data_IF_150172188192
#
_entry.id   IF_150172188192
#
_cell.length_a   1.000
_cell.length_b   1.000
_cell.length_c   1.000
_cell.angle_alpha   90.00
_cell.angle_beta   90.00
_cell.angle_gamma   90.00
#
_symmetry.space_group_name_H-M   'P 1'
#
loop_
_entity.id
_entity.type
_entity.pdbx_description
1 polymer ?
#
# COMPACT_ATOMS: atom_id res chain seq x y z
N UNK A 1 3.32 -31.52 -29.39
CA UNK A 1 2.19 -30.89 -29.76
C UNK A 1 2.75 -29.33 -29.17
N UNK A 2 2.63 -28.64 -30.14
CA UNK A 2 3.14 -26.82 -30.22
C UNK A 2 1.72 -26.09 -29.93
N UNK A 3 1.84 -25.80 -28.89
CA UNK A 3 0.61 -25.14 -28.81
C UNK A 3 1.48 -23.66 -29.27
N UNK A 4 0.54 -23.29 -30.60
CA UNK A 4 0.61 -21.53 -31.11
C UNK A 4 1.16 -20.24 -29.81
N UNK A 5 1.66 -20.49 -28.84
CA UNK A 5 1.84 -19.65 -27.92
C UNK A 5 1.80 -18.21 -28.84
N UNK A 6 0.48 -17.16 -28.77
CA UNK A 6 0.47 -16.11 -28.85
C UNK A 6 1.63 -15.09 -27.54
N UNK A 7 3.00 -15.04 -28.34
CA UNK A 7 3.97 -14.57 -27.17
C UNK A 7 4.18 -13.22 -27.89
N UNK A 8 3.53 -11.99 -26.75
CA UNK A 8 3.86 -10.55 -27.10
C UNK A 8 5.17 -10.15 -26.33
N UNK A 9 6.28 -9.65 -27.17
CA UNK A 9 7.67 -9.21 -26.68
C UNK A 9 7.09 -7.45 -26.06
N UNK A 10 7.83 -7.38 -24.90
CA UNK A 10 8.16 -5.65 -24.53
C UNK A 10 9.17 -5.16 -24.18
N UNK A 11 9.80 -4.48 -23.65
CA UNK A 11 10.42 -3.70 -22.82
C UNK A 11 10.41 -4.04 -21.49
N UNK A 12 9.17 -3.02 -21.21
CA UNK A 12 8.60 -3.13 -19.90
C UNK A 12 7.14 -3.38 -19.58
N UNK A 13 7.25 -3.99 -18.66
CA UNK A 13 5.60 -4.20 -18.08
C UNK A 13 4.83 -3.76 -17.29
N UNK A 14 4.40 -2.83 -16.67
CA UNK A 14 3.48 -2.58 -15.16
C UNK A 14 2.20 -3.47 -14.80
N UNK A 15 2.27 -4.33 -14.12
CA UNK A 15 1.20 -5.21 -13.74
C UNK A 15 1.06 -4.59 -12.52
N UNK A 16 -0.45 -4.01 -12.48
CA UNK A 16 -1.50 -4.22 -10.97
C UNK A 16 -0.78 -1.78 -11.37
N UNK A 17 -2.72 -1.68 -12.12
CA UNK A 17 -2.25 -0.30 -11.98
C UNK A 17 -3.62 0.59 -11.44
N UNK A 18 -3.55 -0.18 -9.89
CA UNK A 18 -4.29 0.95 -8.94
C UNK A 18 -3.13 1.75 -8.78
N UNK A 19 -3.46 2.42 -7.21
CA UNK A 19 -2.22 3.34 -7.17
C UNK A 19 -0.83 3.63 -6.87
N UNK A 20 -0.08 2.41 -6.68
CA UNK A 20 0.59 2.54 -6.66
C UNK A 20 1.28 2.51 -8.36
N UNK A 21 1.08 1.44 -8.69
CA UNK A 21 1.27 1.64 -10.51
C UNK A 21 1.43 2.31 -11.00
N UNK A 22 -0.18 3.47 -11.03
CA UNK A 22 0.07 4.23 -11.63
C UNK A 22 0.54 5.48 -11.36
N UNK A 23 1.17 5.94 -10.00
CA UNK A 23 1.64 6.54 -9.27
C UNK A 23 3.34 6.71 -10.20
N UNK A 24 3.74 5.24 -10.40
CA UNK A 24 4.70 5.16 -11.37
C UNK A 24 4.91 5.69 -12.68
N UNK A 25 3.47 5.35 -13.64
CA UNK A 25 3.19 5.72 -14.72
C UNK A 25 2.99 7.26 -14.57
N UNK A 26 2.21 8.13 -13.55
CA UNK A 26 1.90 9.55 -13.37
C UNK A 26 3.45 10.07 -13.60
N UNK A 27 4.71 9.60 -12.18
CA UNK A 27 5.65 10.16 -12.23
C UNK A 27 6.71 9.64 -13.06
N UNK A 28 6.34 8.72 -13.81
CA UNK A 28 7.21 8.59 -15.00
C UNK A 28 7.18 9.82 -16.62
N UNK A 29 5.48 10.14 -16.40
CA UNK A 29 5.44 11.44 -16.80
C UNK A 29 5.66 12.68 -16.54
N UNK A 30 5.91 13.02 -15.20
CA UNK A 30 5.88 14.31 -14.61
C UNK A 30 7.84 14.43 -15.27
N UNK A 31 8.65 13.66 -14.67
CA UNK A 31 9.90 13.27 -14.67
C UNK A 31 10.28 13.01 -16.68
N UNK A 32 9.53 13.73 -17.51
CA UNK A 32 9.66 13.12 -18.73
C UNK A 32 10.41 11.83 -19.23
N UNK A 33 10.14 10.43 -18.05
CA UNK A 33 10.69 9.55 -18.62
C UNK A 33 10.30 8.62 -19.08
N UNK A 34 8.94 9.19 -19.43
CA UNK A 34 8.07 7.48 -20.22
C UNK A 34 8.72 7.87 -21.70
N UNK A 35 8.77 8.75 -22.34
CA UNK A 35 9.54 8.08 -23.65
C UNK A 35 10.46 7.20 -23.54
N UNK A 36 11.26 7.20 -22.83
CA UNK A 36 12.42 5.99 -22.61
C UNK A 36 11.91 4.86 -22.26
N UNK A 37 10.78 4.77 -21.40
CA UNK A 37 10.30 3.61 -20.79
C UNK A 37 9.51 2.38 -21.69
N UNK A 38 8.68 3.95 -22.65
CA UNK A 38 7.59 2.74 -23.64
C UNK A 38 8.50 2.84 -25.18
N UNK A 39 9.89 3.47 -25.41
CA UNK A 39 10.44 3.12 -26.64
C UNK A 39 10.51 2.05 -27.35
N UNK A 40 10.68 0.60 -26.31
CA UNK A 40 10.89 -0.20 -26.44
C UNK A 40 9.44 -1.52 -26.36
N UNK A 41 8.53 -0.81 -26.03
CA UNK A 41 7.28 -1.16 -26.03
C UNK A 41 6.86 -1.05 -24.25
N UNK A 42 6.03 -0.68 -24.02
CA UNK A 42 5.16 -0.49 -22.43
C UNK A 42 4.01 -1.41 -22.88
N UNK A 43 3.64 -2.28 -21.61
CA UNK A 43 2.14 -2.68 -21.66
C UNK A 43 1.83 -2.75 -19.89
N UNK A 44 0.83 -1.72 -19.78
CA UNK A 44 0.24 -1.49 -18.60
C UNK A 44 -1.09 -3.07 -18.60
N UNK A 45 -0.85 -3.64 -17.71
CA UNK A 45 -1.70 -4.71 -17.39
C UNK A 45 -2.73 -4.77 -15.81
N UNK A 46 -3.76 -4.67 -15.74
CA UNK A 46 -4.43 -4.80 -14.30
C UNK A 46 -5.87 -5.73 -14.58
N UNK A 47 -5.96 -6.27 -13.59
CA UNK A 47 -6.65 -7.14 -13.28
C UNK A 47 -8.68 -6.52 -13.19
N UNK A 48 -8.62 -5.50 -12.82
CA UNK A 48 -10.01 -4.75 -13.36
C UNK A 48 -10.29 -4.05 -14.35
N UNK A 49 -11.03 -3.81 -15.08
CA UNK A 49 -11.87 -3.66 -16.02
C UNK A 49 -11.44 -2.13 -16.01
N UNK A 50 -11.60 -1.43 -14.98
CA UNK A 50 -11.02 0.19 -14.76
C UNK A 50 -9.97 0.40 -14.23
N UNK A 51 -8.92 0.18 -14.62
CA UNK A 51 -7.62 0.65 -13.44
C UNK A 51 -7.77 1.87 -12.71
N UNK A 52 -6.84 2.51 -11.83
CA UNK A 52 -6.62 3.65 -11.63
C UNK A 52 -6.94 3.40 -9.67
N UNK A 53 -8.21 3.45 -9.52
CA UNK A 53 -8.92 3.38 -8.02
C UNK A 53 -7.87 2.21 -7.08
N UNK A 54 -8.30 0.90 -7.91
CA UNK A 54 -7.33 -0.31 -6.68
C UNK A 54 -9.08 -0.05 -6.22
N UNK A 55 -8.36 -0.87 -4.61
CA UNK A 55 -9.44 -1.09 -3.59
C UNK A 55 -10.02 0.57 -2.74
N UNK A 56 -9.17 1.15 -2.98
CA UNK A 56 -8.98 2.55 -2.09
C UNK A 56 -10.50 3.02 -2.27
N UNK A 57 -11.15 3.52 -3.36
CA UNK A 57 -11.93 3.91 -3.52
C UNK A 57 -13.94 2.72 -3.01
N UNK A 58 -13.27 1.88 -2.28
CA UNK A 58 -14.25 1.19 -1.67
C UNK A 58 -14.44 1.12 0.17
N UNK A 59 -13.31 1.64 0.41
CA UNK A 59 -13.82 1.93 2.09
C UNK A 59 -14.70 3.07 2.51
N UNK A 60 -15.39 2.96 3.38
CA UNK A 60 -15.88 3.46 3.96
C UNK A 60 -15.51 4.33 5.67
N UNK A 61 -14.44 5.20 5.16
CA UNK A 61 -13.99 5.82 6.12
C UNK A 61 -12.90 6.99 5.60
N UNK A 62 -12.47 7.86 6.44
CA UNK A 62 -11.90 9.03 5.90
C UNK A 62 -10.26 8.60 5.64
N UNK A 63 -9.72 9.13 4.90
CA UNK A 63 -8.05 9.02 4.72
C UNK A 63 -7.37 9.33 5.54
N UNK A 64 -6.17 9.58 5.83
CA UNK A 64 -5.48 9.69 7.10
C UNK A 64 -4.48 10.77 6.07
N UNK A 65 -4.71 11.38 5.38
CA UNK A 65 -4.20 12.32 4.96
C UNK A 65 -4.73 13.65 4.50
N UNK A 66 -4.85 14.82 4.31
CA UNK A 66 -5.80 16.02 4.09
C UNK A 66 -6.33 15.88 2.33
N UNK A 67 -6.85 16.39 2.16
CA UNK A 67 -7.42 16.21 0.53
C UNK A 67 -6.41 17.20 -0.49
N UNK A 68 -5.81 18.21 0.10
CA UNK A 68 -4.87 18.94 -0.73
C UNK A 68 -3.18 17.99 -0.85
N UNK A 69 -2.89 17.28 -0.32
CA UNK A 69 -1.95 16.17 -0.25
C UNK A 69 -2.00 14.95 -1.76
N UNK A 70 -3.72 14.74 -2.06
CA UNK A 70 -4.31 13.83 -2.84
C UNK A 70 -4.50 15.08 -4.47
N UNK A 71 -5.23 16.70 -4.02
CA UNK A 71 -4.71 16.99 -5.23
C UNK A 71 -3.15 17.62 -5.65
N UNK A 72 -2.49 17.87 -4.63
CA UNK A 72 -0.95 17.94 -5.27
C UNK A 72 -0.33 16.88 -6.21
N UNK A 73 -0.48 15.92 -5.60
CA UNK A 73 -0.31 14.77 -7.04
C UNK A 73 -0.93 14.92 -8.44
N UNK A 74 -1.79 15.79 -8.64
CA UNK A 74 -2.40 16.01 -9.72
C UNK A 74 -2.33 17.38 -10.20
N UNK A 75 -1.15 18.27 -9.58
CA UNK A 75 -1.60 19.47 -10.15
C UNK A 75 -0.21 19.67 -10.92
N UNK A 76 0.73 18.73 -10.75
CA UNK A 76 1.79 18.94 -11.21
C UNK A 76 2.35 19.78 -13.10
N UNK A 77 2.73 20.90 -13.28
CA UNK A 77 2.56 21.38 -14.54
C UNK A 77 2.78 20.74 -15.64
N UNK A 78 3.59 19.44 -15.57
CA UNK A 78 3.49 18.84 -16.64
C UNK A 78 2.43 17.47 -17.26
N UNK A 79 1.34 17.87 -16.09
CA UNK A 79 -0.10 16.94 -16.50
C UNK A 79 -1.14 17.70 -16.69
N UNK A 80 -0.89 19.27 -16.37
CA UNK A 80 -1.60 20.04 -16.73
C UNK A 80 -2.85 20.15 -17.53
N UNK A 81 -2.54 19.61 -19.09
CA UNK A 81 -3.22 19.88 -20.20
C UNK A 81 -4.24 18.57 -20.27
N UNK A 82 -3.11 17.15 -19.71
CA UNK A 82 -4.22 15.85 -19.91
C UNK A 82 -4.98 15.71 -18.48
N UNK A 83 -4.90 16.98 -16.99
CA UNK A 83 -5.69 16.50 -16.15
C UNK A 83 -6.59 17.57 -16.29
N UNK A 84 -6.59 18.66 -17.26
CA UNK A 84 -7.46 19.49 -17.22
C UNK A 84 -9.34 19.08 -17.58
N UNK A 85 -9.10 18.31 -17.98
CA UNK A 85 -10.88 17.59 -17.78
C UNK A 85 -11.27 17.39 -16.25
N UNK A 86 -10.39 17.58 -15.43
CA UNK A 86 -10.72 17.04 -13.95
C UNK A 86 -11.34 18.54 -13.52
N UNK A 87 -11.24 19.58 -13.82
CA UNK A 87 -12.48 20.45 -13.44
C UNK A 87 -13.54 20.44 -13.77
N UNK A 88 -13.83 19.70 -14.53
CA UNK A 88 -15.26 18.85 -14.29
C UNK A 88 -15.14 17.95 -13.88
N UNK A 89 -14.58 17.32 -12.31
CA UNK A 89 -15.08 16.54 -11.26
C UNK A 89 -15.86 16.91 -10.40
N UNK A 90 -17.14 16.38 -10.04
CA UNK A 90 -17.50 16.52 -8.91
C UNK A 90 -16.49 15.94 -7.60
N UNK A 91 -15.88 14.71 -8.06
CA UNK A 91 -14.82 14.28 -6.76
C UNK A 91 -14.23 15.76 -6.43
N UNK A 92 -13.07 15.96 -7.36
CA UNK A 92 -12.12 17.24 -7.37
C UNK A 92 -12.78 18.27 -5.97
N UNK A 93 -13.81 18.41 -6.40
CA UNK A 93 -14.81 20.12 -5.72
C UNK A 93 -15.10 19.10 -4.84
N UNK A 94 -15.47 18.32 -4.53
CA UNK A 94 -15.34 17.73 -3.13
C UNK A 94 -14.77 17.76 -2.00
N UNK A 95 -13.51 17.27 -2.56
CA UNK A 95 -12.46 17.18 -2.16
C UNK A 95 -11.57 18.96 -1.74
N UNK A 96 -11.32 19.31 -2.51
CA UNK A 96 -11.04 20.81 -2.89
C UNK A 96 -11.77 21.69 -1.58
N UNK A 97 -12.82 21.41 -1.81
CA UNK A 97 -13.80 22.17 -0.73
C UNK A 97 -13.49 21.96 0.62
N UNK A 98 -12.97 20.58 1.15
CA UNK A 98 -12.89 20.83 2.43
C UNK A 98 -10.99 20.33 2.41
N UNK A 99 -9.96 20.89 1.11
CA UNK A 99 -8.39 20.61 1.41
C UNK A 99 -8.03 19.95 2.36
N UNK A 100 -8.28 20.94 3.16
CA UNK A 100 -7.79 20.73 4.81
C UNK A 100 -8.27 19.69 5.50
N UNK A 101 -8.66 18.56 5.32
CA UNK A 101 -9.36 17.50 6.38
C UNK A 101 -9.05 16.65 5.33
N UNK A 102 -8.91 15.73 6.26
CA UNK A 102 -9.18 13.93 5.70
C UNK A 102 -10.65 13.66 4.66
N UNK A 103 -10.18 13.75 3.51
CA UNK A 103 -11.86 13.15 2.61
C UNK A 103 -12.14 11.72 2.80
N UNK A 104 -13.20 11.57 1.91
CA UNK A 104 -13.37 10.05 2.45
C UNK A 104 -12.86 9.35 1.10
N UNK A 105 -12.35 8.67 1.34
CA UNK A 105 -11.94 7.28 0.76
C UNK A 105 -12.72 7.23 -0.30
N UNK A 106 -13.79 6.83 -0.48
CA UNK A 106 -14.35 7.15 -1.77
C UNK A 106 -14.54 7.74 -2.58
N UNK A 107 -13.81 9.52 -1.83
CA UNK A 107 -14.25 10.43 -2.98
C UNK A 107 -12.93 10.56 -3.73
N UNK A 108 -11.88 10.28 -2.57
CA UNK A 108 -10.45 10.01 -3.15
C UNK A 108 -10.60 8.75 -4.83
N UNK A 109 -11.00 7.61 -4.36
CA UNK A 109 -10.71 6.65 -4.95
C UNK A 109 -11.48 6.95 -6.25
N UNK A 110 -12.74 7.71 -6.59
CA UNK A 110 -13.39 8.20 -7.92
C UNK A 110 -12.42 9.23 -8.41
N UNK A 111 -11.60 10.50 -7.53
CA UNK A 111 -11.16 11.19 -8.48
C UNK A 111 -9.82 10.59 -9.09
N UNK A 112 -8.88 9.50 -8.54
CA UNK A 112 -7.79 8.67 -9.04
C UNK A 112 -8.20 7.68 -9.96
N UNK A 113 -9.72 7.18 -10.00
CA UNK A 113 -9.74 6.59 -11.27
C UNK A 113 -10.34 7.44 -12.44
N UNK A 114 -10.49 8.61 -12.31
CA UNK A 114 -11.13 9.49 -13.29
C UNK A 114 -9.35 9.85 -14.12
N UNK A 115 -8.74 10.52 -13.12
CA UNK A 115 -7.31 11.24 -13.24
C UNK A 115 -6.05 9.54 -14.07
N UNK A 116 -6.38 8.43 -13.76
CA UNK A 116 -5.68 7.55 -13.94
C UNK A 116 -5.99 7.34 -15.95
N UNK A 117 -7.81 7.02 -16.04
CA UNK A 117 -8.57 6.74 -17.08
C UNK A 117 -7.65 8.28 -18.32
N UNK A 118 -7.41 9.37 -18.22
CA UNK A 118 -7.07 10.33 -18.31
C UNK A 118 -5.49 10.07 -19.01
N UNK A 119 -4.48 9.91 -17.90
CA UNK A 119 -3.01 9.64 -17.86
C UNK A 119 -2.63 8.23 -18.84
N UNK A 120 -4.01 6.52 -18.56
CA UNK A 120 -4.04 6.16 -19.81
C UNK A 120 -4.19 6.38 -21.07
N UNK A 121 -5.62 6.79 -21.27
CA UNK A 121 -5.67 7.31 -22.54
C UNK A 121 -4.43 8.09 -23.07
N UNK A 122 -3.74 9.24 -22.30
CA UNK A 122 -2.79 9.90 -23.08
C UNK A 122 -1.38 8.90 -22.95
N UNK A 123 -1.26 7.88 -22.65
CA UNK A 123 -0.04 7.29 -22.89
C UNK A 123 -0.72 6.40 -24.05
N UNK A 124 -1.66 5.95 -24.15
CA UNK A 124 -2.04 5.08 -25.32
C UNK A 124 -1.63 6.04 -26.72
N UNK A 125 -2.31 7.48 -26.60
CA UNK A 125 -2.38 7.92 -27.57
C UNK A 125 -0.82 8.90 -28.26
N UNK A 126 -0.09 8.70 -27.40
CA UNK A 126 1.28 9.72 -27.15
C UNK A 126 2.60 8.89 -27.55
N UNK A 127 2.20 7.47 -26.68
CA UNK A 127 3.35 6.55 -26.70
C UNK A 127 3.33 5.21 -26.84
N UNK A 128 2.15 5.86 -27.33
CA UNK A 128 1.73 4.18 -28.10
C UNK A 128 1.86 2.78 -26.80
N UNK A 129 1.44 2.90 -25.84
CA UNK A 129 1.26 2.43 -24.39
C UNK A 129 0.56 0.98 -24.68
N UNK A 130 0.54 -0.45 -24.28
CA UNK A 130 -0.88 -1.39 -24.56
C UNK A 130 -1.09 -1.30 -23.36
N UNK A 131 -2.72 -1.28 -23.13
CA UNK A 131 -3.31 -1.05 -21.92
C UNK A 131 -4.23 -2.24 -22.00
N UNK A 132 -3.92 -3.64 -20.83
CA UNK A 132 -5.09 -4.78 -20.77
C UNK A 132 -5.26 -4.70 -19.54
N UNK A 133 -6.72 -4.25 -19.83
CA UNK A 133 -7.75 -4.28 -18.55
C UNK A 133 -8.13 -5.84 -18.65
N UNK A 134 -8.84 -5.79 -16.94
CA UNK A 134 -9.67 -7.44 -16.93
C UNK A 134 -8.61 -8.66 -16.91
N UNK A 135 -7.54 -8.15 -17.22
CA UNK A 135 -6.12 -9.03 -17.74
C UNK A 135 -5.32 -9.41 -16.31
N UNK A 136 -5.35 -10.73 -15.67
CA UNK A 136 -4.95 -11.14 -14.50
C UNK A 136 -3.20 -11.85 -14.94
N UNK A 137 -2.14 -11.21 -14.62
CA UNK A 137 -1.09 -11.56 -14.31
C UNK A 137 -1.19 -12.90 -13.11
N UNK A 138 -0.76 -14.60 -13.55
CA UNK A 138 -1.54 -15.37 -12.57
C UNK A 138 0.16 -15.95 -12.58
N UNK A 139 1.07 -16.15 -13.33
CA UNK A 139 2.17 -16.59 -13.59
C UNK A 139 3.22 -15.44 -14.06
N UNK A 140 5.01 -15.73 -13.01
CA UNK A 140 5.76 -14.98 -13.42
C UNK A 140 7.01 -15.66 -13.51
N UNK A 141 7.54 -16.24 -14.91
CA UNK A 141 8.80 -16.82 -14.78
C UNK A 141 10.00 -15.93 -14.84
N UNK A 142 11.04 -16.18 -14.23
CA UNK A 142 12.43 -15.67 -14.28
C UNK A 142 13.75 -16.08 -14.92
N UNK A 143 13.98 -15.41 -15.91
CA UNK A 143 14.62 -16.37 -17.07
C UNK A 143 15.19 -15.45 -17.92
N UNK A 144 17.07 -15.84 -17.98
CA UNK A 144 18.31 -15.15 -18.61
C UNK A 144 17.73 -13.76 -18.24
N UNK A 145 17.61 -13.02 -17.58
CA UNK A 145 17.54 -11.58 -17.18
C UNK A 145 16.55 -10.75 -17.74
N UNK A 146 15.49 -11.73 -18.24
CA UNK A 146 13.99 -11.77 -18.72
C UNK A 146 12.79 -12.11 -18.02
N UNK A 147 11.86 -11.91 -17.89
CA UNK A 147 10.44 -12.39 -16.97
C UNK A 147 9.29 -12.77 -18.23
N UNK A 148 8.93 -13.48 -18.23
CA UNK A 148 7.86 -14.72 -19.27
C UNK A 148 6.87 -14.55 -18.06
N UNK A 149 5.87 -14.31 -18.16
CA UNK A 149 4.10 -13.25 -17.68
C UNK A 149 3.44 -14.06 -18.43
N UNK A 150 2.57 -15.11 -17.79
CA UNK A 150 1.44 -15.92 -17.72
C UNK A 150 0.39 -14.79 -17.62
N UNK A 151 -0.36 -14.55 -18.43
CA UNK A 151 -1.68 -13.48 -18.52
C UNK A 151 -3.18 -14.54 -18.73
N UNK A 152 -4.19 -14.11 -17.96
CA UNK A 152 -5.51 -14.48 -18.32
C UNK A 152 -6.37 -13.51 -18.27
N UNK A 153 -7.36 -13.90 -19.21
CA UNK A 153 -8.36 -12.83 -19.70
C UNK A 153 -9.38 -13.40 -20.48
N UNK A 154 -10.43 -13.48 -19.57
CA UNK A 154 -12.09 -13.98 -20.06
C UNK A 154 -11.39 -16.09 -20.37
N UNK A 155 -10.93 -16.05 -19.32
CA UNK A 155 -10.27 -17.70 -19.62
C UNK A 155 -9.54 -17.88 -20.68
N UNK A 156 -9.02 -17.17 -21.28
CA UNK A 156 -7.68 -16.89 -22.25
C UNK A 156 -6.49 -16.79 -21.99
N UNK A 157 -5.49 -18.01 -21.93
CA UNK A 157 -4.47 -17.70 -21.72
C UNK A 157 -3.22 -16.83 -22.72
N UNK A 158 -2.15 -15.91 -22.07
CA UNK A 158 -1.25 -15.69 -23.41
C UNK A 158 0.18 -15.17 -22.41
N UNK A 159 1.53 -15.09 -23.47
CA UNK A 159 2.19 -14.98 -22.23
C UNK A 159 3.22 -13.85 -22.96
N UNK A 160 3.52 -12.96 -22.32
CA UNK A 160 4.16 -11.96 -22.36
C UNK A 160 5.54 -12.30 -22.13
N UNK A 161 6.76 -11.33 -22.94
CA UNK A 161 8.17 -11.53 -22.51
C UNK A 161 8.45 -10.18 -21.96
N UNK A 162 8.82 -9.94 -20.85
CA UNK A 162 9.96 -8.41 -20.69
C UNK A 162 11.05 -8.45 -20.24
N UNK A 163 11.82 -7.57 -20.58
CA UNK A 163 12.79 -7.29 -19.51
C UNK A 163 13.00 -6.87 -18.38
N UNK A 164 12.14 -6.05 -17.55
CA UNK A 164 11.78 -5.20 -16.75
C UNK A 164 10.35 -5.88 -16.33
N UNK A 165 9.92 -5.71 -15.12
CA UNK A 165 8.65 -5.57 -14.56
C UNK A 165 8.39 -4.99 -13.16
N UNK A 166 7.25 -4.45 -13.31
CA UNK A 166 7.21 -3.60 -12.26
C UNK A 166 5.62 -3.90 -11.68
N UNK A 167 5.77 -4.78 -10.83
CA UNK A 167 4.32 -5.41 -10.44
C UNK A 167 4.03 -4.97 -8.95
N UNK A 168 2.84 -4.54 -8.68
CA UNK A 168 1.82 -3.63 -7.92
C UNK A 168 1.04 -4.42 -7.37
N UNK A 169 0.58 -5.41 -7.17
CA UNK A 169 -0.76 -6.66 -7.36
C UNK A 169 -1.82 -6.22 -6.38
N UNK A 170 -1.50 -4.91 -4.86
CA UNK A 170 -2.05 -5.14 -4.14
C UNK A 170 -1.39 -5.96 -3.02
N UNK A 171 -2.43 -5.83 -2.11
CA UNK A 171 -2.49 -6.94 -1.01
C UNK A 171 -3.90 -7.21 -0.66
N UNK A 172 -3.29 -8.22 0.75
CA UNK A 172 -4.92 -8.72 1.12
C UNK A 172 -4.59 -9.03 2.24
N UNK A 173 -5.04 -9.60 3.31
CA UNK A 173 -5.24 -9.88 5.11
C UNK A 173 -5.14 -11.06 4.76
N UNK A 174 -4.28 -12.36 4.98
CA UNK A 174 -4.23 -13.71 4.83
C UNK A 174 -4.22 -14.34 6.73
N UNK A 175 -5.21 -14.60 7.11
CA UNK A 175 -5.65 -14.77 8.53
C UNK A 175 -4.44 -15.99 9.30
N UNK A 176 -3.52 -17.08 8.34
CA UNK A 176 -2.79 -17.29 8.73
C UNK A 176 -1.64 -16.80 9.39
N UNK A 177 -0.85 -15.81 8.43
CA UNK A 177 0.09 -14.47 8.95
C UNK A 177 -0.29 -14.36 10.18
N UNK A 178 -1.68 -13.75 10.42
CA UNK A 178 -2.33 -13.31 11.79
C UNK A 178 -1.71 -14.26 13.29
N UNK A 179 -2.19 -15.70 12.78
CA UNK A 179 -2.09 -16.75 13.76
C UNK A 179 -1.03 -17.34 13.86
N UNK A 180 -0.03 -17.05 12.67
CA UNK A 180 1.64 -17.51 13.02
C UNK A 180 2.32 -16.37 13.93
N UNK A 181 1.79 -15.22 13.68
CA UNK A 181 2.46 -13.98 14.19
C UNK A 181 2.13 -13.76 16.00
N UNK A 182 0.92 -14.48 15.96
CA UNK A 182 0.71 -14.05 17.17
C UNK A 182 0.77 -15.30 17.95
N UNK A 183 1.04 -16.92 17.62
CA UNK A 183 1.73 -17.89 18.11
C UNK A 183 3.37 -17.28 18.69
N UNK A 184 4.00 -16.59 17.76
CA UNK A 184 5.03 -15.91 18.13
C UNK A 184 5.33 -15.68 19.17
N UNK A 185 4.30 -14.86 19.51
CA UNK A 185 4.08 -13.91 20.63
C UNK A 185 3.83 -14.65 21.92
N UNK A 186 3.20 -16.07 22.10
CA UNK A 186 2.97 -17.03 22.93
C UNK A 186 1.37 -16.68 23.35
N UNK A 187 0.58 -16.27 22.44
CA UNK A 187 -0.82 -15.97 22.12
C UNK A 187 -1.29 -16.77 21.04
N UNK A 188 -1.84 -17.89 21.21
CA UNK A 188 -2.49 -19.01 20.08
C UNK A 188 -3.62 -18.90 20.02
N UNK A 189 -3.97 -18.71 18.61
CA UNK A 189 -5.24 -18.56 18.08
C UNK A 189 -5.95 -19.89 17.56
N UNK A 190 -7.17 -20.75 17.78
CA UNK A 190 -7.54 -22.10 16.97
C UNK A 190 -7.86 -21.24 15.29
N UNK A 191 -7.36 -22.53 14.76
CA UNK A 191 -7.50 -22.64 13.18
C UNK A 191 -8.64 -22.65 12.97
N UNK A 192 -9.61 -22.65 13.40
CA UNK A 192 -11.27 -22.93 13.51
C UNK A 192 -12.04 -21.06 14.00
N UNK A 193 -11.25 -20.42 14.53
CA UNK A 193 -11.47 -19.10 14.51
C UNK A 193 -12.16 -18.66 14.20
N UNK A 194 -13.44 -18.18 14.09
CA UNK A 194 -14.19 -17.32 12.96
C UNK A 194 -13.12 -15.89 12.77
N UNK A 195 -12.12 -15.82 11.90
CA UNK A 195 -11.36 -14.74 11.84
C UNK A 195 -12.02 -13.86 10.47
N UNK A 196 -12.07 -12.56 10.68
CA UNK A 196 -12.80 -11.76 9.84
C UNK A 196 -11.76 -10.59 9.43
N UNK A 197 -11.71 -10.69 8.24
CA UNK A 197 -10.33 -9.68 7.59
C UNK A 197 -11.41 -7.70 7.88
N UNK A 198 -10.79 -7.05 8.20
CA UNK A 198 -10.93 -5.39 8.50
C UNK A 198 -10.76 -5.07 6.84
N UNK A 199 -9.73 -5.85 6.05
CA UNK A 199 -10.10 -5.48 4.57
C UNK A 199 -11.27 -5.09 4.41
N UNK A 200 -12.44 -6.42 4.34
CA UNK A 200 -13.10 -6.55 3.58
C UNK A 200 -14.75 -5.69 4.61
N UNK A 201 -14.35 -5.96 5.92
CA UNK A 201 -15.20 -5.07 7.10
C UNK A 201 -14.83 -3.75 6.78
N UNK A 202 -14.01 -2.57 6.77
CA UNK A 202 -14.00 -1.18 6.20
C UNK A 202 -14.80 -1.35 5.45
N UNK A 203 -15.35 -1.89 4.17
CA UNK A 203 -16.02 -1.86 2.91
C UNK A 203 -17.40 -2.05 3.20
N UNK A 204 -17.91 -2.46 4.34
CA UNK A 204 -19.11 -2.69 4.36
C UNK A 204 -20.22 -1.45 5.41
N UNK A 205 -21.64 -1.35 4.74
CA UNK A 205 -22.08 0.06 5.47
C UNK A 205 -22.92 -1.04 6.67
N UNK A 206 -23.35 -0.04 7.96
CA UNK A 206 -23.59 -0.78 9.21
C UNK A 206 -24.46 -2.13 9.11
N UNK A 207 -25.56 -1.94 8.33
CA UNK A 207 -26.38 -2.73 8.36
C UNK A 207 -25.54 -4.31 8.27
N UNK A 208 -25.04 -4.10 6.65
CA UNK A 208 -24.04 -5.58 6.53
C UNK A 208 -22.78 -5.91 7.74
N UNK A 209 -22.45 -4.95 8.58
CA UNK A 209 -21.72 -5.21 10.29
C UNK A 209 -22.57 -5.89 10.62
N UNK A 210 -23.90 -5.31 10.82
CA UNK A 210 -24.31 -5.78 12.12
C UNK A 210 -25.27 -7.67 11.62
N UNK A 211 -25.01 -7.97 10.16
CA UNK A 211 -25.51 -9.07 9.88
C UNK A 211 -24.20 -10.37 10.11
N UNK A 212 -22.78 -9.70 9.82
CA UNK A 212 -22.06 -10.10 10.46
C UNK A 212 -21.31 -10.81 11.81
N UNK A 213 -22.16 -10.07 12.23
CA UNK A 213 -21.88 -9.77 13.59
C UNK A 213 -22.98 -10.17 14.76
N UNK A 214 -24.39 -10.94 13.94
CA UNK A 214 -25.15 -11.24 14.55
C UNK A 214 -25.59 -12.11 15.65
N UNK A 215 -24.52 -13.49 15.01
CA UNK A 215 -24.42 -14.44 15.83
C UNK A 215 -23.47 -13.88 17.10
N UNK A 216 -22.42 -13.47 16.99
CA UNK A 216 -21.87 -13.22 17.92
C UNK A 216 -22.47 -11.95 19.13
N UNK A 217 -22.97 -11.07 18.40
CA UNK A 217 -24.06 -10.18 19.77
C UNK A 217 -25.40 -11.22 20.35
N UNK A 218 -25.81 -12.10 19.60
CA UNK A 218 -26.94 -12.97 19.97
C UNK A 218 -26.45 -13.97 21.33
N UNK A 219 -25.16 -14.59 20.96
CA UNK A 219 -24.67 -15.04 22.13
C UNK A 219 -23.94 -14.76 22.96
N UNK A 220 -23.44 -13.08 23.44
CA UNK A 220 -23.03 -12.35 24.11
C UNK A 220 -21.78 -12.08 23.97
N UNK A 221 -20.99 -13.09 22.83
CA UNK A 221 -19.67 -13.01 22.03
C UNK A 221 -18.83 -12.12 22.26
N UNK A 222 -17.28 -12.35 22.85
CA UNK A 222 -16.40 -11.55 22.62
C UNK A 222 -16.37 -11.31 20.91
N UNK A 223 -16.07 -9.56 20.93
CA UNK A 223 -15.47 -9.40 19.60
C UNK A 223 -14.02 -8.91 19.87
N UNK A 224 -12.65 -9.87 19.47
CA UNK A 224 -11.21 -8.63 19.94
C UNK A 224 -10.96 -8.50 18.27
N UNK A 225 -10.24 -7.53 18.39
CA UNK A 225 -9.66 -6.82 17.25
C UNK A 225 -7.75 -6.88 17.25
N UNK A 226 -7.24 -7.11 16.05
CA UNK A 226 -5.61 -7.35 16.59
C UNK A 226 -5.26 -6.69 15.44
N UNK A 227 -4.38 -5.55 16.28
CA UNK A 227 -3.65 -4.87 15.11
C UNK A 227 -3.58 -3.07 16.15
N UNK A 228 -2.49 -2.28 15.75
CA UNK A 228 -2.33 -1.45 16.76
C UNK A 228 -2.48 0.04 15.02
N UNK A 229 -2.89 -0.41 14.22
CA UNK A 229 -2.53 1.16 13.52
C UNK A 229 -3.83 1.45 13.01
N UNK A 230 -3.80 2.60 11.95
CA UNK A 230 -5.50 3.37 11.35
C UNK A 230 -6.45 2.23 11.06
N UNK A 231 -6.30 1.04 10.30
CA UNK A 231 -7.53 0.14 10.39
C UNK A 231 -8.03 -0.20 11.58
N UNK A 232 -7.49 -0.60 12.78
CA UNK A 232 -7.80 -1.43 13.72
C UNK A 232 -8.74 -0.15 14.15
N UNK A 233 -7.99 0.98 14.32
CA UNK A 233 -9.01 2.14 15.09
C UNK A 233 -10.33 2.41 14.47
N UNK A 234 -10.29 2.76 13.22
CA UNK A 234 -11.32 2.69 11.96
C UNK A 234 -12.52 1.77 12.49
N UNK A 235 -11.55 0.22 12.49
CA UNK A 235 -12.71 -1.00 13.20
C UNK A 235 -13.35 -0.45 14.55
N UNK A 236 -12.64 -0.38 15.18
CA UNK A 236 -13.44 0.12 16.53
C UNK A 236 -14.20 1.55 16.41
N UNK A 237 -14.39 2.41 15.64
CA UNK A 237 -15.02 3.03 15.23
C UNK A 237 -16.10 2.41 15.00
N UNK A 238 -15.97 1.61 13.90
CA UNK A 238 -16.89 1.76 12.80
C UNK A 238 -17.43 0.31 13.50
N UNK A 239 -17.19 -0.69 14.13
CA UNK A 239 -18.23 -1.70 15.19
C UNK A 239 -18.98 -0.63 16.94
N UNK A 240 -18.28 -0.11 16.67
CA UNK A 240 -18.99 0.68 18.15
C UNK A 240 -20.07 1.22 17.38
N UNK A 241 -20.13 1.99 16.51
CA UNK A 241 -21.52 3.05 15.50
C UNK A 241 -22.18 2.21 15.28
N UNK A 242 -21.58 0.85 14.54
CA UNK A 242 -22.85 -0.07 14.25
C UNK A 242 -23.86 -0.84 15.29
N UNK A 243 -23.06 -1.28 15.95
CA UNK A 243 -23.33 -2.45 16.83
C UNK A 243 -23.76 -1.91 18.19
N UNK A 244 -23.35 -0.57 18.72
CA UNK A 244 -23.81 0.16 20.17
C UNK A 244 -25.36 -0.39 20.52
N UNK A 245 -26.26 0.27 19.18
CA UNK A 245 -27.79 -0.15 19.45
C UNK A 245 -28.23 -1.99 19.12
N UNK A 246 -27.40 -2.63 18.56
CA UNK A 246 -27.73 -4.05 18.67
C UNK A 246 -27.10 -4.71 20.14
N UNK A 247 -26.15 -3.96 20.80
CA UNK A 247 -26.44 -4.73 22.26
C UNK A 247 -24.78 -4.88 22.47
N UNK A 248 -23.98 -4.58 21.66
CA UNK A 248 -22.15 -4.17 22.23
C UNK A 248 -22.12 -3.35 23.35
N UNK A 249 -21.45 -4.03 24.20
CA UNK A 249 -21.15 -3.14 25.37
C UNK A 249 -19.37 -3.16 25.60
N UNK A 250 -18.71 -3.60 24.70
CA UNK A 250 -17.59 -3.61 25.11
C UNK A 250 -16.65 -4.41 23.80
N UNK A 251 -15.42 -3.98 23.49
CA UNK A 251 -14.37 -4.36 22.15
C UNK A 251 -13.44 -4.78 23.24
N UNK A 252 -12.42 -5.45 22.76
CA UNK A 252 -10.87 -5.85 22.69
C UNK A 252 -10.30 -5.54 21.64
N UNK A 253 -9.08 -4.66 22.09
CA UNK A 253 -8.06 -3.89 21.04
C UNK A 253 -6.72 -4.89 22.04
N UNK A 254 -6.02 -5.68 20.81
CA UNK A 254 -4.77 -6.43 21.06
C UNK A 254 -3.71 -6.27 20.19
N UNK A 255 -2.86 -5.25 20.61
CA UNK A 255 -1.51 -4.48 19.51
C UNK A 255 -0.39 -5.08 20.19
N UNK A 256 0.33 -5.09 19.11
CA UNK A 256 1.78 -5.74 19.84
C UNK A 256 2.65 -4.33 20.53
N UNK A 257 3.09 -3.07 20.19
CA UNK A 257 4.03 -2.35 20.96
C UNK A 257 2.84 -0.71 20.93
N UNK A 258 3.33 0.17 21.83
CA UNK A 258 2.76 0.96 22.13
C UNK A 258 2.11 1.78 20.72
N UNK A 259 0.96 2.16 21.00
CA UNK A 259 -0.20 2.99 20.26
C UNK A 259 0.85 4.36 20.48
N UNK A 260 1.19 5.13 19.10
CA UNK A 260 1.94 5.55 18.55
C UNK A 260 0.74 6.64 17.57
N UNK A 261 0.75 8.21 18.59
CA UNK A 261 -0.06 8.98 17.77
C UNK A 261 0.63 10.34 17.15
N UNK A 262 0.22 11.33 16.10
CA UNK A 262 0.55 11.90 15.50
C UNK A 262 0.57 13.00 15.69
N UNK A 263 1.59 14.03 15.23
CA UNK A 263 1.76 15.09 15.87
C UNK A 263 2.56 16.01 14.88
N UNK A 264 2.27 17.39 14.39
CA UNK A 264 2.24 18.01 13.27
C UNK A 264 4.11 18.93 13.84
N UNK A 265 3.82 19.03 15.35
CA UNK A 265 4.98 19.68 16.01
C UNK A 265 5.21 18.97 17.24
N UNK A 266 6.34 19.55 17.98
CA UNK A 266 6.58 18.72 19.36
C UNK A 266 5.93 19.58 20.54
N UNK A 267 5.34 21.04 20.08
CA UNK A 267 4.79 21.55 20.94
C UNK A 267 3.31 21.28 20.29
N UNK A 268 3.03 20.55 19.51
CA UNK A 268 1.67 20.32 19.46
C UNK A 268 1.64 18.97 20.51
N UNK A 269 2.58 18.15 20.38
CA UNK A 269 2.68 16.71 21.41
C UNK A 269 2.62 17.45 22.55
N UNK A 270 3.41 18.55 23.04
CA UNK A 270 3.63 19.12 24.33
C UNK A 270 1.74 19.40 25.07
N UNK A 271 1.60 20.01 23.95
CA UNK A 271 0.17 20.51 24.78
C UNK A 271 -0.79 20.14 25.14
N UNK A 272 -0.76 18.74 24.10
CA UNK A 272 -1.64 17.25 24.20
C UNK A 272 -1.14 16.35 25.39
N UNK A 273 0.13 17.15 26.10
CA UNK A 273 0.25 16.17 27.19
C UNK A 273 0.66 14.84 26.48
N UNK A 274 1.15 14.28 25.40
CA UNK A 274 1.75 13.48 24.94
C UNK A 274 3.15 12.95 25.08
N UNK A 275 3.62 11.91 25.53
CA UNK A 275 4.61 11.53 26.39
C UNK A 275 5.41 10.71 24.67
N UNK A 276 6.61 11.22 24.47
CA UNK A 276 7.26 10.85 23.15
C UNK A 276 9.04 11.36 23.81
N UNK A 277 9.24 9.88 22.70
CA UNK A 277 10.81 10.25 23.06
C UNK A 277 11.30 11.74 21.85
N UNK A 278 11.94 12.73 22.28
CA UNK A 278 12.49 13.51 20.70
C UNK A 278 13.89 13.30 20.10
N UNK A 279 14.30 12.31 20.27
CA UNK A 279 15.10 11.01 19.53
C UNK A 279 14.94 10.52 18.34
N UNK A 280 13.73 9.43 18.69
CA UNK A 280 13.28 8.23 18.21
C UNK A 280 11.70 8.28 17.91
N UNK A 281 11.36 9.22 18.09
CA UNK A 281 10.04 9.15 18.01
C UNK A 281 9.38 10.96 16.39
N UNK A 282 10.77 11.21 16.45
CA UNK A 282 10.64 12.95 15.74
C UNK A 282 11.19 12.11 14.76
N UNK A 283 10.97 12.87 13.67
CA UNK A 283 11.39 13.10 11.96
C UNK A 283 12.32 13.53 12.41
N UNK A 284 13.41 13.34 11.41
CA UNK A 284 14.70 14.71 11.76
C UNK A 284 14.83 15.49 9.91
N UNK A 285 13.63 15.25 9.48
CA UNK A 285 13.87 15.89 7.95
C UNK A 285 12.54 16.68 8.23
N UNK A 286 11.29 16.41 8.90
CA UNK A 286 10.11 17.10 8.98
C UNK A 286 9.86 17.65 10.38
N UNK A 287 10.61 17.42 11.17
CA UNK A 287 10.02 17.69 12.83
C UNK A 287 9.13 17.41 13.54
N UNK A 288 7.65 16.59 12.54
CA UNK A 288 7.09 15.89 13.01
C UNK A 288 6.92 14.44 14.54
N UNK A 289 6.18 14.37 14.75
CA UNK A 289 6.00 13.40 15.80
C UNK A 289 5.39 12.29 15.35
N UNK A 290 5.94 11.12 15.38
CA UNK A 290 5.34 9.89 14.91
C UNK A 290 4.48 9.83 13.18
N UNK A 291 5.62 10.39 12.42
CA UNK A 291 5.18 10.92 11.37
C UNK A 291 4.65 9.36 10.12
N UNK A 292 5.20 8.44 10.32
CA UNK A 292 5.22 7.50 9.71
C UNK A 292 4.20 6.25 10.54
N UNK A 293 4.25 6.31 11.47
CA UNK A 293 3.46 5.16 12.50
C UNK A 293 2.44 5.49 13.66
N UNK A 294 2.39 7.20 13.39
CA UNK A 294 1.18 7.64 14.21
C UNK A 294 -0.07 8.00 13.91
N UNK A 295 -0.86 7.57 14.37
CA UNK A 295 -2.39 7.79 14.15
C UNK A 295 -2.80 9.02 13.54
N UNK A 296 -3.74 9.16 12.34
CA UNK A 296 -3.95 10.38 12.04
C UNK A 296 -5.76 10.70 11.61
N UNK A 297 -5.62 12.46 12.26
CA UNK A 297 -7.35 12.53 11.70
C UNK A 297 -8.14 11.57 12.64
N UNK A 298 -9.13 11.08 12.09
CA UNK A 298 -9.71 10.19 12.68
C UNK A 298 -10.13 9.60 13.09
N UNK A 299 -8.49 8.63 13.22
CA UNK A 299 -7.87 7.20 13.87
C UNK A 299 -7.15 7.90 14.66
N UNK A 300 -6.84 8.61 15.14
CA UNK A 300 -5.96 9.87 15.83
C UNK A 300 -6.92 10.02 17.36
N UNK A 301 -8.08 10.54 16.83
CA UNK A 301 -9.31 11.22 17.50
C UNK A 301 -9.94 9.90 18.29
N UNK A 302 -10.31 8.61 17.50
CA UNK A 302 -10.31 7.29 18.68
C UNK A 302 -9.10 6.99 19.13
N UNK A 303 -8.11 6.74 18.66
CA UNK A 303 -7.26 7.03 19.54
C UNK A 303 -6.81 7.02 20.73
N UNK A 304 -6.90 8.47 20.83
CA UNK A 304 -6.86 9.47 22.18
C UNK A 304 -7.92 9.04 23.35
N UNK A 305 -8.96 9.02 22.73
CA UNK A 305 -10.36 8.70 23.47
C UNK A 305 -10.34 6.92 23.81
N UNK A 306 -9.97 6.54 23.01
CA UNK A 306 -10.09 5.08 23.90
C UNK A 306 -8.32 4.83 25.10
N UNK A 307 -7.44 5.65 24.78
CA UNK A 307 -6.41 5.45 25.51
C UNK A 307 -6.73 6.62 27.00
N UNK A 308 -7.50 7.67 26.59
CA UNK A 308 -7.85 8.56 27.61
C UNK A 308 -9.50 8.07 28.38
N UNK A 309 -10.27 7.47 27.89
CA UNK A 309 -11.81 7.74 28.49
C UNK A 309 -12.19 5.78 28.89
N UNK A 310 -11.14 5.09 27.77
CA UNK A 310 -11.24 3.87 27.81
C UNK A 310 -12.68 3.87 26.91
N UNK A 311 -13.28 4.31 26.42
CA UNK A 311 -14.77 4.30 25.60
C UNK A 311 -13.94 4.27 23.79
N UNK A 312 -14.65 3.91 23.06
CA UNK A 312 -14.45 4.27 21.49
C UNK A 312 -15.38 5.71 21.10
N UNK A 313 -14.71 6.49 20.36
CA UNK A 313 -15.66 7.51 19.80
C UNK A 313 -16.58 8.12 20.70
N UNK A 314 -17.63 8.73 20.07
CA UNK A 314 -18.65 9.24 21.13
C UNK A 314 -19.60 8.46 21.37
N UNK A 315 -19.25 6.95 21.55
CA UNK A 315 -20.29 5.84 22.11
C UNK A 315 -20.11 5.65 22.92
N UNK A 316 -21.15 4.46 23.92
CA UNK A 316 -21.27 4.21 24.97
C UNK A 316 -20.18 2.70 25.34
N UNK A 317 -19.56 2.29 23.77
CA UNK A 317 -19.00 1.44 23.76
C UNK A 317 -17.70 1.24 24.39
N UNK A 318 -17.34 -0.22 25.58
CA UNK A 318 -15.62 0.45 25.94
C UNK A 318 -15.02 -0.42 25.41
N UNK A 319 -13.96 0.06 25.21
CA UNK A 319 -12.61 -0.67 25.26
C UNK A 319 -11.22 -1.35 26.14
N UNK A 320 -11.08 -2.21 25.74
CA UNK A 320 -10.34 -2.79 26.92
C UNK A 320 -8.70 -2.45 25.79
N UNK A 321 -7.64 -1.83 25.80
CA UNK A 321 -6.31 -1.94 25.45
C UNK A 321 -5.42 -2.64 25.70
N UNK A 322 -5.11 -3.93 24.56
CA UNK A 322 -3.67 -5.08 25.83
C UNK A 322 -2.70 -5.09 24.45
N UNK A 323 -1.51 -4.71 25.55
CA UNK A 323 -0.11 -4.18 24.92
C UNK A 323 0.37 -5.58 25.43
N UNK A 324 0.93 -6.76 23.93
CA UNK A 324 1.66 -7.79 24.03
C UNK A 324 3.02 -7.63 24.28
N UNK A 325 3.27 -6.77 24.25
CA UNK A 325 5.28 -6.34 23.46
C UNK A 325 5.28 -5.32 25.22
N UNK A 326 6.06 -4.97 26.28
CA UNK A 326 5.99 -3.89 26.73
C UNK A 326 4.81 -2.93 27.54
N UNK A 327 4.16 -4.19 27.81
CA UNK A 327 2.72 -3.70 27.84
C UNK A 327 2.49 -3.56 29.65
N UNK A 328 1.69 -3.44 30.17
CA UNK A 328 1.60 -3.82 31.88
C UNK A 328 1.64 -5.10 32.09
N UNK A 329 1.74 -4.53 33.54
CA UNK A 329 1.91 -6.25 33.91
C UNK A 329 0.44 -7.07 34.04
N UNK A 330 0.35 -7.86 33.58
CA UNK A 330 -0.80 -9.16 33.02
C UNK A 330 -1.49 -8.60 31.87
N UNK A 331 -0.93 -7.84 30.41
CA UNK A 331 -1.81 -7.17 29.92
C UNK A 331 -1.31 -8.82 28.69
N UNK A 332 -0.98 -9.07 28.68
CA UNK A 332 -0.15 -10.82 27.95
C UNK A 332 -1.25 -11.93 28.42
N UNK A 333 -1.50 -11.53 29.54
CA UNK A 333 -2.33 -12.80 30.12
C UNK A 333 -3.93 -12.59 29.68
N UNK A 334 -3.76 -11.27 29.74
CA UNK A 334 -5.50 -11.11 29.30
C UNK A 334 -6.20 -11.03 28.40
N UNK A 335 -4.44 -10.96 27.42
CA UNK A 335 -4.33 -10.92 25.78
C UNK A 335 -4.95 -12.50 25.49
N UNK A 336 -4.27 -13.25 26.26
CA UNK A 336 -4.26 -14.49 26.04
C UNK A 336 -6.16 -15.23 26.27
N UNK A 337 -6.47 -14.84 27.10
CA UNK A 337 -8.09 -14.72 27.77
C UNK A 337 -8.89 -14.38 26.92
N UNK A 338 -9.03 -13.22 26.34
CA UNK A 338 -9.41 -12.75 25.67
C UNK A 338 -9.67 -13.27 24.08
N UNK A 339 -8.69 -13.48 23.71
CA UNK A 339 -8.33 -14.53 22.25
C UNK A 339 -8.83 -16.40 22.47
N UNK A 340 -8.60 -16.68 23.73
CA UNK A 340 -9.58 -17.93 23.75
C UNK A 340 -11.26 -17.73 24.10
N UNK A 341 -11.41 -16.58 24.85
CA UNK A 341 -12.66 -16.57 24.79
C UNK A 341 -13.87 -15.64 23.39
N UNK A 342 -12.95 -15.30 22.26
CA UNK A 342 -13.67 -14.46 21.44
C UNK A 342 -14.40 -15.60 20.44
N UNK A 343 -15.37 -15.14 20.36
CA UNK A 343 -16.15 -15.57 19.20
C UNK A 343 -16.00 -15.18 17.63
N UNK A 344 -15.44 -14.06 17.44
CA UNK A 344 -14.75 -13.46 16.23
C UNK A 344 -13.80 -13.24 16.52
N UNK A 345 -12.48 -12.47 15.82
CA UNK A 345 -11.27 -12.19 16.15
C UNK A 345 -11.17 -11.09 14.08
N UNK A 346 -10.79 -9.71 14.59
CA UNK A 346 -10.69 -8.92 13.80
C UNK A 346 -9.67 -8.73 13.47
N UNK A 347 -8.90 -9.26 12.25
CA UNK A 347 -7.68 -8.85 11.46
C UNK A 347 -7.41 -7.55 11.49
N UNK A 348 -6.10 -6.97 11.88
CA UNK A 348 -6.34 -5.62 11.60
C UNK A 348 -4.65 -5.87 11.90
N UNK A 349 -3.89 -6.30 11.29
CA UNK A 349 -2.26 -6.83 11.82
C UNK A 349 -1.75 -6.80 9.95
N UNK A 350 -2.14 -5.58 9.63
CA UNK A 350 -1.62 -5.35 7.75
C UNK A 350 -1.41 -6.80 6.65
N UNK A 351 -1.32 -5.84 5.69
CA UNK A 351 -1.53 -6.85 4.24
C UNK A 351 -0.42 -7.92 3.81
N UNK A 352 -0.62 -8.42 2.97
CA UNK A 352 0.20 -9.81 2.68
C UNK A 352 0.16 -9.20 0.96
N UNK A 353 1.37 -9.36 -0.43
CA UNK A 353 1.37 -9.14 -1.32
C UNK A 353 0.17 -10.29 -2.00
N UNK A 354 -0.39 -9.46 -2.80
CA UNK A 354 -1.25 -10.36 -3.93
C UNK A 354 -0.36 -11.00 -4.92
N UNK A 355 1.31 -12.19 -4.78
CA UNK A 355 1.72 -12.35 -5.58
C UNK A 355 1.39 -13.25 -6.30
N UNK A 356 1.27 -12.81 -7.72
CA UNK A 356 1.47 -14.30 -8.95
C UNK A 356 2.19 -15.15 -8.75
N UNK A 357 1.97 -16.68 -8.78
CA UNK A 357 2.93 -17.56 -8.88
C UNK A 357 4.54 -17.38 -9.28
N UNK A 358 5.37 -17.37 -8.52
CA UNK A 358 6.98 -17.22 -9.29
C UNK A 358 7.75 -18.33 -9.25
N UNK A 359 8.66 -18.39 -10.06
CA UNK A 359 8.77 -19.96 -10.69
C UNK A 359 10.36 -19.24 -11.71
N UNK A 360 11.45 -19.57 -11.35
CA UNK A 360 12.72 -20.00 -12.07
C UNK A 360 12.62 -20.32 -13.35
N UNK A 361 13.54 -20.36 -14.30
CA UNK A 361 13.49 -20.73 -15.78
C UNK A 361 13.93 -22.31 -15.41
N UNK A 362 14.50 -22.97 -14.30
CA UNK A 362 14.00 -24.31 -14.28
C UNK A 362 12.71 -24.97 -13.54
N UNK A 363 11.81 -23.93 -13.43
CA UNK A 363 10.24 -24.06 -13.59
C UNK A 363 10.64 -24.50 -11.30
N UNK A 364 11.12 -23.99 -10.44
CA UNK A 364 10.86 -24.51 -9.22
C UNK A 364 10.65 -22.95 -8.58
N UNK A 365 9.66 -23.31 -7.72
CA UNK A 365 8.95 -21.89 -6.79
C UNK A 365 9.71 -21.00 -6.49
N UNK A 366 9.79 -19.84 -6.83
CA UNK A 366 10.54 -18.31 -6.13
C UNK A 366 9.59 -17.79 -5.23
N UNK A 367 9.95 -17.88 -4.09
CA UNK A 367 8.87 -17.70 -2.60
C UNK A 367 10.32 -16.33 -1.85
N UNK A 368 9.30 -15.45 -2.50
CA UNK A 368 10.22 -14.07 -1.50
C UNK A 368 10.12 -14.04 -0.29
N UNK A 369 11.71 -13.26 0.41
CA UNK A 369 11.39 -12.62 1.86
C UNK A 369 10.68 -11.84 1.89
N UNK A 370 9.77 -12.11 3.11
CA UNK A 370 9.14 -10.77 4.28
C UNK A 370 9.85 -10.49 5.40
N UNK A 371 10.19 -9.28 5.35
CA UNK A 371 10.49 -8.75 6.90
C UNK A 371 9.55 -7.64 7.39
N UNK A 372 9.70 -7.88 8.82
CA UNK A 372 8.46 -6.62 9.30
C UNK A 372 7.38 -6.22 8.82
N UNK A 373 6.53 -6.80 8.35
CA UNK A 373 5.48 -7.12 7.41
C UNK A 373 5.13 -6.45 5.93
N UNK A 374 6.62 -6.74 4.97
CA UNK A 374 6.19 -6.60 3.85
C UNK A 374 7.74 -7.29 3.31
N UNK A 375 8.23 -7.04 1.74
CA UNK A 375 8.62 -7.96 1.18
C UNK A 375 10.26 -7.30 1.44
N UNK A 376 11.14 -8.25 1.54
CA UNK A 376 12.24 -7.36 1.59
C UNK A 376 12.95 -7.36 0.18
N UNK A 377 12.82 -5.93 0.00
CA UNK A 377 13.30 -5.02 -1.03
C UNK A 377 14.38 -4.46 -1.07
N UNK A 378 15.14 -3.90 -1.84
CA UNK A 378 16.12 -2.73 -1.98
C UNK A 378 15.32 -0.87 -2.26
N UNK A 379 15.72 0.14 -1.75
CA UNK A 379 15.05 1.19 -1.63
C UNK A 379 14.50 0.96 -3.66
N UNK A 380 14.92 0.71 -4.79
CA UNK A 380 14.08 0.63 -6.11
C UNK A 380 12.73 -0.25 -5.80
N UNK A 381 13.13 -1.49 -4.69
CA UNK A 381 12.16 -2.10 -4.62
C UNK A 381 11.94 -3.55 -5.32
N UNK A 382 13.21 -3.54 -5.81
CA UNK A 382 13.73 -4.90 -6.01
C UNK A 382 13.53 -6.33 -4.81
N UNK A 383 13.01 -7.21 -5.16
CA UNK A 383 12.84 -8.05 -3.97
C UNK A 383 13.97 -9.05 -3.74
N UNK A 384 14.07 -9.74 -2.77
CA UNK A 384 15.29 -10.79 -2.43
C UNK A 384 14.34 -12.01 -2.03
N UNK A 385 14.45 -12.94 -2.79
CA UNK A 385 14.18 -14.50 -2.46
C UNK A 385 14.68 -15.11 -1.19
N UNK A 386 13.87 -16.35 -0.93
CA UNK A 386 14.36 -17.14 -0.08
C UNK A 386 15.96 -17.48 0.54
N UNK A 387 16.45 -17.44 -0.68
CA UNK A 387 17.95 -18.09 -0.83
C UNK A 387 18.90 -17.18 -0.53
N UNK A 388 18.44 -15.63 -0.40
CA UNK A 388 18.95 -14.24 -0.30
C UNK A 388 19.52 -13.47 -2.21
N UNK A 389 19.18 -14.31 -2.68
CA UNK A 389 19.43 -13.84 -4.56
C UNK A 389 17.88 -12.47 -4.61
N UNK A 390 18.86 -11.44 -5.26
CA UNK A 390 17.91 -10.19 -5.59
C UNK A 390 17.55 -10.80 -7.20
N UNK A 391 16.17 -10.33 -7.33
CA UNK A 391 15.50 -10.24 -8.52
C UNK A 391 15.62 -9.50 -9.63
N UNK A 392 16.65 -9.48 -10.22
CA UNK A 392 17.28 -7.76 -10.87
C UNK A 392 16.24 -7.60 -12.03
N UNK A 393 15.98 -6.31 -11.68
CA UNK A 393 14.52 -5.91 -12.62
C UNK A 393 12.91 -6.58 -12.59
N UNK A 394 12.88 -7.04 -11.43
CA UNK A 394 11.50 -7.03 -10.74
C UNK A 394 11.35 -6.04 -9.70
N UNK A 395 10.22 -4.88 -10.13
CA UNK A 395 10.24 -4.23 -8.80
C UNK A 395 9.00 -3.98 -8.17
N UNK A 396 8.88 -3.99 -7.05
CA UNK A 396 7.34 -4.03 -6.14
C UNK A 396 7.57 -2.97 -5.48
N UNK A 397 6.30 -2.50 -4.89
CA UNK A 397 5.76 -1.31 -3.98
C UNK A 397 4.55 -1.06 -3.89
N UNK A 398 3.98 -0.46 -2.96
CA UNK A 398 2.72 -0.49 -2.59
C UNK A 398 2.12 -1.41 -1.88
N UNK A 399 0.90 -1.59 -1.15
CA UNK A 399 -0.07 -1.91 -0.36
C UNK A 399 0.72 -3.75 -0.92
N UNK A 400 1.17 -4.02 0.60
CA UNK A 400 1.22 -5.12 0.89
C UNK A 400 2.97 -5.90 0.50
N UNK A 401 3.64 -5.38 -0.98
CA UNK A 401 4.58 -5.46 -0.60
C UNK A 401 5.30 -4.50 0.19
N UNK A 402 5.10 -3.03 0.29
CA UNK A 402 5.61 -2.25 0.97
C UNK A 402 7.38 -1.50 0.03
N UNK A 403 7.52 -0.37 0.57
CA UNK A 403 9.29 -0.42 1.34
C UNK A 403 9.17 0.43 2.46
N UNK A 404 10.59 -0.47 2.66
CA UNK A 404 11.34 0.03 3.98
C UNK A 404 11.79 1.22 4.47
N UNK A 405 11.96 1.64 5.17
CA UNK A 405 12.12 3.18 5.85
C UNK A 405 13.15 3.52 5.21
N UNK A 406 13.68 4.44 3.62
CA UNK A 406 15.22 4.99 3.58
C UNK A 406 14.85 6.64 3.69
N UNK A 407 16.05 6.63 5.11
CA UNK A 407 16.34 8.24 5.32
C UNK A 407 16.49 8.91 3.99
N UNK A 408 15.67 8.98 2.66
CA UNK A 408 15.25 9.94 1.60
C UNK A 408 14.05 10.42 1.89
N UNK A 409 13.10 8.64 2.26
CA UNK A 409 11.36 8.93 2.16
C UNK A 409 11.42 9.94 4.03
N UNK A 410 11.92 9.69 4.39
CA UNK A 410 11.98 10.31 6.21
C UNK A 410 11.18 9.66 7.27
N UNK A 411 11.32 9.22 8.31
CA UNK A 411 10.59 8.82 8.97
C UNK A 411 10.91 8.86 10.59
N UNK A 412 10.92 8.82 11.22
CA UNK A 412 11.23 8.96 13.05
C UNK A 412 12.11 7.39 12.93
N UNK A 413 13.12 7.92 13.85
CA UNK A 413 14.04 6.43 14.05
C UNK A 413 13.09 4.86 14.43
N UNK A 414 12.13 5.45 15.47
CA UNK A 414 11.32 4.22 16.46
C UNK A 414 9.86 4.06 15.15
N UNK A 415 10.09 4.15 13.85
CA UNK A 415 9.41 3.51 13.09
C UNK A 415 10.25 2.08 12.29
N UNK A 416 9.41 1.13 12.16
CA UNK A 416 10.12 -0.25 11.91
C UNK A 416 9.25 -0.94 10.98
N UNK A 417 8.22 0.02 10.29
CA UNK A 417 7.23 -1.08 9.89
C UNK A 417 7.45 -0.70 8.28
N UNK A 418 5.95 -0.19 7.62
CA UNK A 418 6.34 -0.20 6.18
C UNK A 418 5.94 1.17 5.70
N UNK A 419 6.43 1.39 4.55
CA UNK A 419 5.94 3.06 4.05
C UNK A 419 5.33 3.10 3.21
N UNK A 420 3.50 3.19 2.87
CA UNK A 420 2.70 3.45 2.09
C UNK A 420 2.23 4.61 1.67
N UNK A 421 1.95 5.02 0.48
CA UNK A 421 1.25 6.62 0.50
C UNK A 421 1.63 6.70 -0.78
N UNK A 422 -0.03 7.29 -1.10
CA UNK A 422 -0.09 7.89 -2.95
C UNK A 422 0.63 8.94 -3.11
N UNK A 423 0.88 10.07 -1.98
CA UNK A 423 1.64 10.69 -2.74
C UNK A 423 3.29 10.09 -2.53
N UNK A 424 3.83 9.34 -2.47
CA UNK A 424 5.18 8.90 -2.54
C UNK A 424 4.90 7.81 -3.55
N UNK A 425 4.13 7.55 -4.24
CA UNK A 425 4.02 6.68 -5.18
C UNK A 425 4.10 7.57 -6.30
N UNK A 426 3.50 8.65 -6.45
CA UNK A 426 3.96 9.58 -7.45
C UNK A 426 5.02 10.86 -7.10
N UNK A 427 5.76 10.42 -6.51
CA UNK A 427 7.08 11.14 -6.36
C UNK A 427 8.21 10.09 -5.96
N UNK A 428 8.56 10.35 -4.46
CA UNK A 428 10.32 9.15 -4.37
C UNK A 428 10.08 8.05 -4.07
N UNK A 429 9.16 7.27 -4.02
CA UNK A 429 8.91 5.67 -4.30
C UNK A 429 9.11 5.72 -5.67
N UNK A 430 8.38 5.45 -6.19
CA UNK A 430 8.88 5.25 -8.14
C UNK A 430 9.57 6.05 -8.34
N UNK A 431 10.36 7.53 -7.94
CA UNK A 431 11.62 8.10 -8.38
C UNK A 431 13.08 7.10 -8.70
N UNK A 432 12.80 6.23 -7.45
CA UNK A 432 13.76 5.19 -7.33
C UNK A 432 13.82 4.25 -8.49
N UNK A 433 12.69 3.61 -9.03
CA UNK A 433 11.97 2.57 -9.42
C UNK A 433 12.34 3.14 -10.54
N UNK A 434 11.81 4.19 -11.02
CA UNK A 434 12.23 4.61 -12.21
C UNK A 434 13.84 4.90 -13.08
N UNK A 435 14.20 5.11 -12.11
CA UNK A 435 16.08 5.32 -12.55
C UNK A 435 16.77 3.70 -12.51
N UNK A 436 16.02 2.17 -11.76
CA UNK A 436 16.66 1.89 -12.06
C UNK A 436 16.20 0.92 -13.33
N UNK A 437 14.73 1.16 -13.63
CA UNK A 437 14.27 0.61 -14.63
C UNK A 437 14.82 1.39 -15.88
N UNK A 438 15.56 2.47 -15.87
CA UNK A 438 16.06 3.50 -16.86
C UNK A 438 17.40 2.47 -17.59
N UNK A 439 17.91 2.29 -15.89
CA UNK A 439 19.26 2.12 -15.89
C UNK A 439 19.23 0.53 -16.85
N UNK A 440 18.50 -0.09 -16.09
CA UNK A 440 18.39 -1.65 -16.91
C UNK A 440 18.17 -1.42 -18.44
N UNK A 441 16.95 -0.70 -18.84
CA UNK A 441 16.74 -0.15 -20.24
C UNK A 441 17.88 -0.39 -21.30
N UNK A 442 18.65 0.47 -20.72
CA UNK A 442 19.52 1.17 -21.43
C UNK A 442 21.02 -0.33 -21.23
N UNK A 443 21.21 -0.25 -20.56
CA UNK A 443 22.25 -1.77 -20.29
C UNK A 443 21.90 -2.90 -20.72
N UNK A 444 20.55 -3.35 -21.30
CA UNK A 444 20.11 -3.69 -22.40
C UNK A 444 20.60 -3.49 -23.92
N UNK A 445 19.94 -2.72 -24.13
CA UNK A 445 20.46 -1.66 -25.29
C UNK A 445 21.80 -1.40 -25.36
N UNK A 446 22.86 -1.24 -24.83
CA UNK A 446 23.99 -1.91 -24.63
C UNK A 446 24.70 -2.97 -24.95
N UNK A 447 23.97 -3.82 -24.21
CA UNK A 447 24.00 -5.45 -24.84
C UNK A 447 23.74 -6.01 -25.83
N UNK A 448 22.75 -5.42 -26.56
CA UNK A 448 22.29 -5.57 -27.92
C UNK A 448 23.20 -4.80 -28.89
N UNK A 449 23.67 -3.71 -29.08
CA UNK A 449 24.41 -3.03 -29.79
C UNK A 449 26.07 -3.97 -29.41
N UNK A 450 26.22 -3.87 -28.51
CA UNK A 450 27.92 -4.64 -28.72
C UNK A 450 27.73 -6.18 -29.15
N UNK A 451 26.38 -6.78 -29.62
CA UNK A 451 26.54 -7.78 -30.72
C UNK A 451 26.19 -7.74 -32.02
N UNK A 452 26.63 -6.27 -31.93
CA UNK A 452 26.66 -5.34 -33.59
C UNK A 452 27.93 -4.82 -33.72
N UNK A 453 28.86 -5.35 -34.52
CA UNK A 453 30.37 -4.77 -34.59
C UNK A 453 30.87 -3.24 -35.14
N UNK A 454 31.36 -2.72 -34.49
CA UNK A 454 31.29 -0.85 -34.30
C UNK A 454 30.77 -0.11 -34.14
N UNK A 455 30.77 1.21 -33.81
CA UNK A 455 32.46 1.76 -33.40
C UNK A 455 32.21 2.84 -32.36
N UNK A 456 33.20 2.57 -31.67
CA UNK A 456 33.34 4.11 -30.59
C UNK A 456 33.42 5.46 -30.79
N UNK A 457 32.93 6.18 -30.70
CA UNK A 457 33.71 7.76 -29.69
C UNK A 457 32.47 8.54 -28.69
N UNK A 458 32.27 8.91 -27.86
CA UNK A 458 33.29 9.51 -26.67
C UNK A 458 32.49 10.26 -26.13
N UNK A 459 33.01 10.59 -24.71
CA UNK A 459 32.16 11.22 -24.27
C UNK A 459 33.20 12.57 -23.20
N UNK A 460 32.49 13.32 -22.80
CA UNK A 460 31.28 13.82 -22.03
C UNK A 460 31.14 15.29 -21.78
N UNK A 461 29.93 15.66 -21.01
CA UNK A 461 29.48 17.13 -20.10
C UNK A 461 28.60 17.67 -19.65
N UNK A 462 28.25 17.40 -18.60
CA UNK A 462 27.11 18.22 -17.65
C UNK A 462 27.41 19.03 -16.59
N UNK A 463 26.84 19.96 -16.38
CA UNK A 463 25.80 19.99 -14.74
C UNK A 463 25.29 20.49 -14.84
N UNK A 464 23.85 19.84 -13.79
CA UNK A 464 22.72 20.33 -13.67
C UNK A 464 22.65 20.93 -11.94
N UNK A 465 22.19 22.16 -11.96
CA UNK A 465 21.76 22.15 -10.24
C UNK A 465 20.18 21.83 -9.56
N UNK A 466 20.06 21.35 -8.56
CA UNK A 466 18.96 21.41 -8.07
C UNK A 466 18.52 22.44 -6.44
N UNK A 467 17.05 22.75 -6.86
CA UNK A 467 16.54 23.17 -5.65
C UNK A 467 14.72 22.76 -5.51
N UNK A 468 14.73 22.24 -4.96
CA UNK A 468 13.18 22.39 -4.47
C UNK A 468 12.52 21.58 -3.19
N UNK A 469 11.33 22.35 -2.02
CA UNK A 469 11.34 22.13 -0.70
C UNK A 469 10.31 20.84 -0.85
N UNK A 470 10.35 20.46 0.39
CA UNK A 470 9.58 19.99 1.37
C UNK A 470 7.57 19.49 0.85
N UNK A 471 7.27 18.50 0.83
CA UNK A 471 5.84 18.07 1.81
C UNK A 471 6.11 16.79 1.38
N UNK A 472 5.81 15.75 2.45
CA UNK A 472 5.33 14.22 2.53
C UNK A 472 4.93 13.37 3.73
N UNK A 473 3.71 12.52 2.91
CA UNK A 473 2.71 11.85 4.48
C UNK A 473 3.22 10.65 3.68
N UNK A 474 2.95 9.85 4.96
CA UNK A 474 2.72 8.27 5.06
C UNK A 474 1.14 7.37 5.26
N UNK A 475 0.84 6.52 4.80
CA UNK A 475 -0.11 6.04 5.14
C UNK A 475 0.13 4.24 5.63
N UNK A 476 -0.67 3.59 6.10
CA UNK A 476 -0.20 2.41 6.98
C UNK A 476 -1.30 1.35 6.79
#
# INVERSE_FOLDING_TARGET
MSENRMETTCACVVGGAGLAGMGFLFNALKSGAMNEIAANGLIVIDASDQPGMGTLGHYRITANSIGDVFIDCLRDPALRDVLKPLEYSAAYWRIKAHAQSAPQLSDVGLLMAEASRLVLDHLVNHYGVQVWSGTVITEVISADDAFCLRVERAGVTRWVRSQTLVLNPGGRQVPQHMIASLARHDLPLSETMNIQSADRLLRMNAVQLREVFALALASEGRITLVGGSHSAFSMLENLADALEFAGLQELTLIHRSRIRLFYESLEEAQAAGYEFDPQLDRCPVSGRINRSGGLRYRSLDIGREAMLSGHVGKTGVRVQLLQVSGGRAGDHQQARLALAESSVVVQCSGYQPLLPVMRDGDGNLINLREIKGGLDSDPAGCPMDQSGRRLSGLHLFGLGAGLGVNPQLGSEPAFDGRIYGVWLFHHDASRAVIEAVLARLRQQATADVRITPGIKNGAPGAPYGRSANDWQVCIE
#
